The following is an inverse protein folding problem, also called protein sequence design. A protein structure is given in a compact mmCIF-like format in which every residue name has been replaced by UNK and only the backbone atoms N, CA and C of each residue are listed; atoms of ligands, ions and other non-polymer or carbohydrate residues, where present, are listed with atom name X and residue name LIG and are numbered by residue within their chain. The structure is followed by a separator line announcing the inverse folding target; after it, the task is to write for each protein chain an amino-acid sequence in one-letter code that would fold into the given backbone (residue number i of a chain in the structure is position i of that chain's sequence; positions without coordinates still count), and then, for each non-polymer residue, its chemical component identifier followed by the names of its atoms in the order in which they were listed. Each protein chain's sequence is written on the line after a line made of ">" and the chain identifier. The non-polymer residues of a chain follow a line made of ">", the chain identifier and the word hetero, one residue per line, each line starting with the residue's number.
data_IF_468309564031
#
_entry.id   IF_468309564031
#
_cell.length_a   1.000
_cell.length_b   1.000
_cell.length_c   1.000
_cell.angle_alpha   90.00
_cell.angle_beta   90.00
_cell.angle_gamma   90.00
#
_symmetry.space_group_name_H-M   'P 1'
#
loop_
_entity.id
_entity.type
_entity.pdbx_description
1 polymer ?
#
# COMPACT_ATOMS: atom_id res chain seq x y z
N UNK A 1 -15.23 2.46 12.24
CA UNK A 1 -15.55 1.46 10.55
C UNK A 1 -15.34 0.08 10.80
N UNK A 2 -16.54 -0.91 10.66
CA UNK A 2 -17.10 -2.01 10.69
C UNK A 2 -15.81 -3.13 10.69
N UNK A 3 -14.82 -3.29 9.70
CA UNK A 3 -13.92 -4.24 9.22
C UNK A 3 -12.35 -2.78 9.13
N UNK A 4 -12.32 -2.03 8.72
CA UNK A 4 -11.18 -1.04 8.70
C UNK A 4 -10.85 0.00 9.97
N UNK A 5 -11.00 0.00 11.37
CA UNK A 5 -11.42 0.75 12.38
C UNK A 5 -9.89 1.12 13.10
N UNK A 6 -8.60 0.43 12.47
CA UNK A 6 -7.33 0.73 12.70
C UNK A 6 -7.00 2.38 13.04
N UNK A 7 -5.93 2.71 14.13
CA UNK A 7 -5.81 4.21 14.34
C UNK A 7 -4.37 4.15 14.63
N UNK A 8 -3.55 4.08 13.29
CA UNK A 8 -1.97 3.70 13.52
C UNK A 8 -1.68 5.07 13.85
N UNK A 9 -0.40 4.51 14.78
CA UNK A 9 1.07 6.16 14.32
C UNK A 9 1.38 6.14 13.46
N UNK A 10 1.62 7.16 12.59
CA UNK A 10 1.78 7.16 11.02
C UNK A 10 3.10 8.04 11.17
N UNK A 11 4.01 8.26 10.93
CA UNK A 11 5.08 8.77 10.08
C UNK A 11 5.74 8.47 8.93
N UNK A 12 6.11 10.17 8.64
CA UNK A 12 6.46 9.65 6.75
C UNK A 12 8.10 10.61 6.81
N UNK A 13 9.37 10.48 6.27
CA UNK A 13 10.39 11.27 6.27
C UNK A 13 10.67 11.88 5.26
N UNK A 14 10.83 13.34 5.52
CA UNK A 14 10.42 14.31 4.62
C UNK A 14 11.49 14.58 3.44
N UNK A 15 12.81 13.66 3.34
CA UNK A 15 13.79 13.60 2.54
C UNK A 15 13.82 12.25 1.76
N UNK A 16 13.55 11.06 1.79
CA UNK A 16 13.36 9.67 1.64
C UNK A 16 12.02 9.36 0.85
N UNK A 17 10.82 9.80 1.66
CA UNK A 17 9.42 9.42 1.75
C UNK A 17 9.27 8.13 1.80
N UNK A 18 9.92 7.56 2.71
CA UNK A 18 9.79 6.16 3.42
C UNK A 18 8.54 6.42 4.66
N UNK A 19 7.83 5.69 4.46
CA UNK A 19 6.27 5.71 5.08
C UNK A 19 6.55 4.02 6.93
N UNK A 20 6.22 4.80 7.84
CA UNK A 20 6.16 3.80 8.62
C UNK A 20 4.74 3.85 9.45
N UNK A 21 4.39 2.63 10.05
CA UNK A 21 3.19 2.73 10.73
C UNK A 21 3.97 1.46 11.62
N UNK A 22 3.22 1.91 13.29
CA UNK A 22 3.94 1.57 14.40
C UNK A 22 5.15 1.40 14.52
N UNK A 23 6.02 2.06 13.68
CA UNK A 23 7.12 2.14 13.57
C UNK A 23 8.17 1.00 11.98
N UNK A 24 7.26 0.29 11.99
CA UNK A 24 7.49 -0.61 10.54
C UNK A 24 7.59 0.21 9.26
N UNK A 25 8.33 -0.40 8.60
CA UNK A 25 8.48 0.32 6.97
C UNK A 25 7.41 -0.22 6.18
N UNK A 26 6.58 0.21 5.92
CA UNK A 26 5.57 0.08 4.43
C UNK A 26 6.57 0.21 3.23
N UNK A 27 6.31 -1.21 2.93
CA UNK A 27 6.85 -0.87 1.22
C UNK A 27 6.32 -2.72 0.80
N UNK A 28 6.17 -2.67 -0.52
CA UNK A 28 5.88 -3.68 -1.41
C UNK A 28 6.11 -3.66 -2.51
N UNK A 29 6.49 -4.90 -3.46
CA UNK A 29 7.63 -4.54 -4.63
C UNK A 29 6.65 -4.53 -5.69
N UNK A 30 6.25 -3.93 -6.42
CA UNK A 30 5.44 -3.50 -7.59
C UNK A 30 5.21 -4.76 -8.28
N UNK A 31 3.79 -5.06 -8.62
CA UNK A 31 3.11 -6.68 -8.94
C UNK A 31 3.44 -5.72 -10.67
N UNK A 32 3.54 -6.75 -11.41
CA UNK A 32 4.07 -7.23 -12.54
C UNK A 32 2.41 -8.01 -13.77
N UNK A 33 1.92 -8.16 -13.30
CA UNK A 33 0.62 -8.72 -13.70
C UNK A 33 -0.25 -8.47 -12.83
N UNK A 34 -1.60 -8.66 -13.12
CA UNK A 34 -2.88 -8.69 -12.58
C UNK A 34 -4.20 -9.73 -12.25
N UNK A 35 -4.44 -10.13 -11.33
CA UNK A 35 -5.66 -11.19 -11.54
C UNK A 35 -6.53 -10.82 -12.25
N UNK A 36 -7.00 -9.64 -12.63
CA UNK A 36 -8.79 -9.12 -13.06
C UNK A 36 -7.56 -7.76 -14.13
N UNK A 37 -7.73 -8.35 -15.61
CA UNK A 37 -6.88 -7.51 -16.12
C UNK A 37 -7.12 -7.67 -17.55
N UNK A 38 -6.25 -7.98 -18.46
CA UNK A 38 -6.11 -7.87 -19.88
C UNK A 38 -6.99 -9.34 -20.05
N UNK A 39 -7.20 -10.04 -19.50
CA UNK A 39 -7.66 -11.53 -19.63
C UNK A 39 -9.49 -11.40 -19.94
N UNK A 40 -9.64 -9.87 -19.65
CA UNK A 40 -11.78 -9.64 -19.20
C UNK A 40 -11.55 -8.32 -19.70
N UNK A 41 -11.01 -7.51 -20.52
CA UNK A 41 -10.95 -6.53 -20.90
C UNK A 41 -10.69 -6.51 -22.71
N UNK A 42 -11.57 -6.27 -23.33
CA UNK A 42 -11.55 -6.07 -24.42
C UNK A 42 -10.35 -5.13 -25.15
N UNK A 43 -10.00 -3.83 -24.37
CA UNK A 43 -8.86 -3.34 -24.71
C UNK A 43 -8.34 -2.48 -23.68
#
# INVERSE_FOLDING_TARGET
>A
MKLNDALSHMEVNPETYEVRAYGELLICEPATVLPIDQRYFLF
#
